data_IF_026456074395
#
_entry.id   IF_026456074395
#
_cell.length_a   1.000
_cell.length_b   1.000
_cell.length_c   1.000
_cell.angle_alpha   90.00
_cell.angle_beta   90.00
_cell.angle_gamma   90.00
#
_symmetry.space_group_name_H-M   'P 1'
#
loop_
_entity.id
_entity.type
_entity.pdbx_description
1 polymer ?
#
# COMPACT_ATOMS: atom_id res chain seq x y z
N UNK A 1 -4.04 -16.61 0.28
CA UNK A 1 -3.87 -15.16 0.08
C UNK A 1 -2.78 -14.87 1.44
N UNK A 2 -1.71 -14.26 1.12
CA UNK A 2 -0.70 -14.22 2.67
C UNK A 2 -1.22 -13.28 3.63
N UNK A 3 -1.45 -13.29 4.03
CA UNK A 3 -2.02 -12.40 5.29
C UNK A 3 -1.22 -10.81 5.88
N UNK A 4 0.15 -11.23 5.11
CA UNK A 4 1.26 -10.07 5.24
C UNK A 4 0.59 -9.20 4.27
N UNK A 5 0.35 -9.76 2.89
CA UNK A 5 -0.01 -8.87 2.21
C UNK A 5 -1.94 -8.09 2.22
N UNK A 6 -2.07 -8.76 3.03
CA UNK A 6 -3.78 -7.94 3.30
C UNK A 6 -2.74 -6.93 4.39
N UNK A 7 -2.25 -7.08 5.11
CA UNK A 7 -2.31 -5.77 6.26
C UNK A 7 -1.20 -5.01 5.45
N UNK A 8 -0.37 -5.24 4.11
CA UNK A 8 0.73 -4.08 3.77
C UNK A 8 -0.53 -3.46 2.75
N UNK A 9 -1.53 -4.29 1.69
CA UNK A 9 -2.23 -3.71 0.71
C UNK A 9 -3.26 -2.99 1.59
N UNK A 10 -3.53 -3.17 2.95
CA UNK A 10 -5.12 -2.14 3.75
C UNK A 10 -4.13 -0.85 4.41
N UNK A 11 -2.60 -1.17 4.97
CA UNK A 11 -1.87 -0.24 5.52
C UNK A 11 -1.79 1.00 4.52
N UNK A 12 -1.58 0.60 3.17
CA UNK A 12 -1.42 1.76 1.37
C UNK A 12 -2.57 2.01 1.05
N UNK A 13 -4.37 1.54 1.56
CA UNK A 13 -5.27 1.89 1.45
C UNK A 13 -5.51 1.70 -0.54
N UNK A 14 -4.84 0.69 -0.52
CA UNK A 14 -5.48 -0.26 -1.69
C UNK A 14 -6.24 -1.49 -1.89
N UNK A 15 -7.01 -1.86 0.29
CA UNK A 15 -7.53 -2.75 0.24
C UNK A 15 -8.35 -1.58 0.92
N UNK A 16 -10.10 -1.43 0.69
CA UNK A 16 -10.67 -0.57 2.19
C UNK A 16 -11.03 -1.88 2.80
N UNK A 17 -11.43 -1.04 4.14
CA UNK A 17 -12.65 -1.45 5.06
C UNK A 17 -13.23 -2.18 4.85
N UNK A 18 -14.51 -1.91 3.85
CA UNK A 18 -15.30 -2.61 3.64
C UNK A 18 -14.99 -4.22 2.71
N UNK A 19 -13.68 -3.68 2.30
CA UNK A 19 -13.27 -5.08 1.32
C UNK A 19 -13.03 -6.07 1.94
N UNK A 20 -12.49 -5.50 3.52
CA UNK A 20 -11.36 -6.17 4.66
C UNK A 20 -12.67 -7.26 5.42
N UNK A 21 -13.61 -6.58 6.23
CA UNK A 21 -14.67 -6.80 6.61
C UNK A 21 -15.85 -8.13 5.57
N UNK A 22 -15.69 -7.70 4.15
CA UNK A 22 -16.58 -8.99 3.65
C UNK A 22 -15.30 -9.92 3.23
N UNK A 23 -14.17 -9.95 3.16
CA UNK A 23 -13.29 -11.07 3.31
C UNK A 23 -13.10 -11.72 4.24
N UNK A 24 -13.49 -11.15 5.75
CA UNK A 24 -13.95 -11.64 6.74
C UNK A 24 -15.04 -12.81 6.57
N UNK A 25 -16.12 -12.03 6.37
CA UNK A 25 -17.46 -12.68 6.07
C UNK A 25 -17.90 -14.20 5.44
N UNK A 26 -16.87 -13.76 4.16
CA UNK A 26 -16.73 -14.53 2.99
C UNK A 26 -15.30 -15.90 3.65
N UNK A 27 -15.17 -15.97 4.39
CA UNK A 27 -13.80 -16.86 4.83
C UNK A 27 -14.84 -17.46 6.20
N UNK A 28 -15.50 -16.60 7.04
CA UNK A 28 -16.10 -17.39 8.01
C UNK A 28 -17.60 -18.01 7.28
N UNK A 29 -18.62 -17.88 6.18
CA UNK A 29 -19.25 -18.96 5.64
C UNK A 29 -18.60 -20.19 4.92
N UNK A 30 -17.55 -20.20 4.59
CA UNK A 30 -16.62 -21.55 3.82
C UNK A 30 -15.64 -21.85 5.25
N UNK A 31 -16.23 -21.60 6.03
CA UNK A 31 -16.37 -22.22 7.81
C UNK A 31 -14.90 -22.33 8.38
N UNK A 32 -13.78 -20.80 8.06
CA UNK A 32 -12.55 -20.85 8.03
C UNK A 32 -13.00 -19.94 9.49
N UNK A 33 -12.69 -20.37 11.21
CA UNK A 33 -12.49 -19.94 12.35
C UNK A 33 -11.76 -19.50 13.24
N UNK A 34 -10.23 -18.79 11.91
CA UNK A 34 -9.11 -18.67 12.90
C UNK A 34 -9.66 -16.88 13.33
N UNK A 35 -8.83 -16.46 14.58
CA UNK A 35 -9.79 -15.59 15.42
C UNK A 35 -9.49 -14.35 14.78
N UNK A 36 -8.56 -14.29 13.94
CA UNK A 36 -8.55 -12.66 13.38
C UNK A 36 -9.52 -12.70 12.17
N UNK A 37 -10.05 -13.49 11.36
CA UNK A 37 -11.33 -13.96 10.77
C UNK A 37 -12.50 -13.54 11.49
N UNK A 38 -12.86 -14.47 12.64
CA UNK A 38 -14.23 -13.73 13.43
C UNK A 38 -13.88 -12.13 13.85
N UNK A 39 -12.72 -12.04 14.26
CA UNK A 39 -12.87 -10.55 14.42
C UNK A 39 -13.36 -9.52 13.31
N UNK A 40 -12.39 -9.51 12.09
CA UNK A 40 -13.25 -8.86 10.99
C UNK A 40 -14.20 -9.35 10.67
N UNK A 41 -15.19 -10.58 10.77
CA UNK A 41 -16.33 -10.50 10.30
C UNK A 41 -17.12 -10.81 11.33
N UNK A 42 -16.70 -10.02 12.46
CA UNK A 42 -17.97 -9.33 13.51
C UNK A 42 -17.77 -8.06 13.81
N UNK A 43 -16.97 -7.27 13.06
CA UNK A 43 -17.52 -5.62 12.94
C UNK A 43 -18.90 -5.18 12.31
N UNK A 44 -19.61 -4.94 13.09
CA UNK A 44 -20.85 -4.29 12.61
C UNK A 44 -20.84 -2.81 12.58
N UNK A 45 -19.59 -2.10 12.87
CA UNK A 45 -19.92 -0.59 13.12
C UNK A 45 -18.63 -0.01 12.55
N UNK A 46 -18.61 1.29 12.09
CA UNK A 46 -17.65 2.10 11.65
C UNK A 46 -16.09 1.99 12.55
N UNK A 47 -14.83 1.25 12.36
CA UNK A 47 -14.07 1.30 13.02
C UNK A 47 -13.01 2.04 12.30
N UNK A 48 -12.05 2.62 13.67
CA UNK A 48 -10.84 3.36 13.07
C UNK A 48 -9.96 2.48 12.79
N UNK A 49 -9.15 2.59 11.18
CA UNK A 49 -7.97 2.04 10.34
C UNK A 49 -7.45 1.19 12.08
N UNK A 50 -6.57 2.10 12.31
CA UNK A 50 -5.84 1.55 13.64
C UNK A 50 -6.62 0.21 14.44
N UNK A 51 -7.75 0.03 14.33
CA UNK A 51 -8.27 -1.38 14.61
C UNK A 51 -8.16 -2.33 14.12
N UNK A 52 -8.27 -2.43 12.81
CA UNK A 52 -8.33 -3.35 11.83
C UNK A 52 -6.44 -3.48 11.89
N UNK A 53 -5.42 -2.46 11.91
CA UNK A 53 -4.08 -2.92 11.52
C UNK A 53 -3.46 -3.71 12.93
N UNK A 54 -4.42 -3.74 14.07
CA UNK A 54 -4.10 -4.52 15.14
C UNK A 54 -4.61 -5.78 14.62
N UNK A 55 -6.07 -6.18 14.23
CA UNK A 55 -6.26 -7.42 14.34
C UNK A 55 -5.13 -7.99 12.70
N UNK A 56 -5.07 -7.31 12.08
CA UNK A 56 -3.70 -7.99 10.65
C UNK A 56 -2.61 -8.20 11.37
N UNK A 57 -2.17 -7.58 12.57
CA UNK A 57 -0.97 -7.71 13.04
C UNK A 57 -1.01 -9.38 13.94
N UNK A 58 -2.15 -9.58 14.45
CA UNK A 58 -2.06 -10.79 15.68
C UNK A 58 -1.80 -11.66 14.90
N UNK A 59 -1.01 -12.14 13.21
CA UNK A 59 -0.93 -13.08 12.78
C UNK A 59 0.77 -13.21 11.61
N UNK A 60 1.27 -12.10 12.19
CA UNK A 60 2.79 -11.79 11.73
C UNK A 60 2.94 -10.18 11.70
N UNK A 61 4.53 -9.92 12.36
CA UNK A 61 4.28 -8.86 12.70
C UNK A 61 5.62 -8.08 11.87
N UNK A 62 6.42 -9.17 11.02
CA UNK A 62 7.63 -9.05 10.25
C UNK A 62 7.36 -8.96 8.59
N UNK A 63 7.02 -7.62 8.11
CA UNK A 63 7.20 -8.12 6.55
C UNK A 63 8.84 -8.21 6.32
N UNK A 64 9.23 -9.80 5.16
CA UNK A 64 10.21 -9.65 4.80
C UNK A 64 11.03 -8.87 3.41
N UNK A 65 12.32 -9.21 3.41
CA UNK A 65 12.77 -8.20 2.27
C UNK A 65 11.73 -8.46 0.79
N UNK A 66 12.21 -9.86 0.55
CA UNK A 66 11.66 -10.95 -0.10
C UNK A 66 10.05 -10.05 -0.44
N UNK A 67 9.25 -10.32 0.41
CA UNK A 67 7.85 -9.02 0.32
C UNK A 67 7.95 -7.73 0.31
N UNK A 68 9.09 -7.26 0.51
CA UNK A 68 9.01 -5.68 0.06
C UNK A 68 9.06 -5.75 -1.78
N UNK A 69 10.48 -6.44 -1.84
CA UNK A 69 10.91 -6.22 -3.58
C UNK A 69 9.83 -6.51 -4.11
N UNK A 70 8.84 -7.41 -3.84
CA UNK A 70 7.71 -8.40 -4.38
C UNK A 70 6.54 -6.99 -5.02
N UNK A 71 6.31 -6.07 -3.56
CA UNK A 71 4.84 -5.04 -3.66
C UNK A 71 6.09 -4.51 -4.21
N UNK A 72 7.35 -3.93 -4.62
CA UNK A 72 7.68 -2.75 -4.92
C UNK A 72 7.19 -2.29 -6.39
N UNK A 73 7.75 -3.41 -6.90
CA UNK A 73 7.55 -2.97 -8.58
C UNK A 73 5.88 -3.08 -8.64
N UNK A 74 4.73 -3.91 -7.81
CA UNK A 74 3.86 -3.73 -7.90
C UNK A 74 3.01 -2.26 -7.51
N UNK A 75 3.31 -1.34 -6.55
CA UNK A 75 2.88 -0.31 -5.97
C UNK A 75 3.04 0.40 -6.61
N UNK A 76 4.57 0.86 -7.22
CA UNK A 76 5.25 1.65 -7.99
C UNK A 76 4.59 1.60 -9.45
N UNK A 77 4.27 0.42 -10.14
CA UNK A 77 3.22 0.15 -10.92
C UNK A 77 2.05 0.85 -11.20
N UNK A 78 1.23 0.55 -10.46
CA UNK A 78 0.19 0.94 -9.75
C UNK A 78 -0.04 2.50 -9.94
N UNK A 79 0.94 3.40 -9.67
CA UNK A 79 1.00 4.65 -9.55
C UNK A 79 0.66 5.42 -10.27
N UNK A 80 0.97 4.90 -11.57
CA UNK A 80 1.50 5.03 -13.09
C UNK A 80 0.02 5.42 -13.47
N UNK A 81 -1.19 5.16 -12.73
CA UNK A 81 -2.13 5.25 -13.60
C UNK A 81 -2.92 6.93 -12.68
N UNK A 82 -1.85 6.78 -11.76
CA UNK A 82 -2.97 8.08 -11.17
C UNK A 82 -2.51 9.60 -11.90
N UNK A 83 -2.86 10.42 -12.40
CA UNK A 83 -2.86 11.50 -13.04
C UNK A 83 -1.89 12.74 -12.10
N UNK A 84 -2.25 12.62 -10.66
CA UNK A 84 -2.29 13.97 -9.44
C UNK A 84 -0.58 13.38 -9.15
N UNK A 85 0.69 14.01 -9.48
CA UNK A 85 2.00 13.74 -8.71
C UNK A 85 1.57 14.13 -7.34
N UNK A 86 1.06 15.05 -6.55
CA UNK A 86 1.03 15.40 -4.95
C UNK A 86 0.03 13.99 -4.41
N UNK A 87 -0.41 13.60 -5.27
CA UNK A 87 -0.89 12.00 -4.43
C UNK A 87 -0.43 11.01 -4.80
N UNK A 88 0.49 10.87 -5.50
CA UNK A 88 1.54 10.06 -5.84
C UNK A 88 2.75 10.45 -4.63
N UNK A 89 2.90 11.25 -4.04
CA UNK A 89 4.01 11.88 -3.61
C UNK A 89 3.39 11.79 -1.69
N UNK A 90 2.26 11.86 -1.99
CA UNK A 90 1.92 11.50 -0.25
C UNK A 90 1.78 9.86 -0.19
N UNK A 91 1.38 8.95 -1.24
CA UNK A 91 1.77 8.00 -1.57
C UNK A 91 2.84 7.08 -1.05
N UNK A 92 3.87 7.61 -2.17
CA UNK A 92 4.97 6.85 -1.94
C UNK A 92 5.87 7.13 -0.83
N UNK A 93 5.78 8.91 0.17
CA UNK A 93 6.36 8.78 1.54
C UNK A 93 5.37 7.47 2.56
N UNK A 94 4.01 7.67 2.16
CA UNK A 94 3.57 6.16 3.37
C UNK A 94 4.23 5.11 3.26
N UNK A 95 4.25 4.32 1.46
CA UNK A 95 4.78 3.23 1.38
C UNK A 95 6.31 3.44 1.63
N UNK A 96 7.24 4.00 1.56
CA UNK A 96 8.38 3.83 2.30
C UNK A 96 8.42 4.56 3.54
N UNK A 97 7.38 4.89 4.58
CA UNK A 97 7.63 5.18 5.97
C UNK A 97 7.39 3.48 6.00
N UNK A 98 6.79 2.46 5.77
CA UNK A 98 6.18 1.31 6.22
C UNK A 98 7.18 0.71 5.89
N UNK A 99 8.11 0.83 4.70
CA UNK A 99 9.24 -0.11 3.95
C UNK A 99 10.48 0.55 4.54
N UNK A 100 10.52 1.60 5.48
CA UNK A 100 12.40 1.88 5.49
C UNK A 100 12.82 1.15 6.05
N UNK A 101 13.07 0.24 6.36
CA UNK A 101 13.97 -0.79 6.73
C UNK A 101 14.61 -1.71 5.35
N UNK A 102 14.34 -1.53 4.23
CA UNK A 102 14.05 -2.80 3.08
C UNK A 102 14.69 -1.73 2.15
N UNK A 103 14.76 -0.07 2.07
CA UNK A 103 15.59 0.55 0.73
C UNK A 103 16.47 0.92 1.10
N UNK A 104 16.85 0.69 -0.19
CA UNK A 104 18.24 0.85 -0.55
C UNK A 104 18.70 2.28 -1.12
N UNK A 105 19.64 2.74 -1.02
CA UNK A 105 20.07 4.05 -1.09
C UNK A 105 19.85 4.83 -2.38
N UNK A 106 19.25 4.71 -3.59
CA UNK A 106 18.72 5.48 -4.38
C UNK A 106 17.14 5.67 -3.85
N UNK A 107 16.37 4.12 -3.14
CA UNK A 107 15.31 4.52 -2.62
C UNK A 107 15.20 5.68 -1.65
N UNK A 108 15.96 5.40 -0.51
CA UNK A 108 16.26 6.22 0.69
C UNK A 108 16.07 7.62 0.47
N UNK A 109 17.10 8.44 -0.96
CA UNK A 109 17.68 9.51 -1.58
C UNK A 109 16.22 10.40 -1.80
N UNK A 110 15.72 9.32 -2.79
CA UNK A 110 14.43 9.71 -3.31
C UNK A 110 13.08 10.10 -2.18
N UNK A 111 13.31 9.08 -1.35
CA UNK A 111 12.15 9.37 -0.29
C UNK A 111 12.62 10.45 0.53
N UNK A 112 13.80 10.67 1.44
CA UNK A 112 14.22 11.93 1.82
C UNK A 112 13.84 13.37 0.97
N UNK A 113 13.86 13.37 -0.56
CA UNK A 113 13.83 14.62 -1.50
C UNK A 113 11.88 14.90 -1.16
N UNK A 114 10.92 13.43 -1.50
CA UNK A 114 9.90 13.36 -1.36
C UNK A 114 9.40 14.22 -0.25
N UNK A 115 10.11 14.06 1.09
CA UNK A 115 9.27 14.38 2.83
C UNK A 115 9.74 16.02 2.60
N UNK A 116 11.00 16.40 2.05
CA UNK A 116 11.68 17.52 2.15
C UNK A 116 11.01 18.17 1.31
N UNK A 117 10.11 18.14 -0.07
CA UNK A 117 9.53 18.76 -0.88
C UNK A 117 7.93 19.58 -0.43
N UNK A 118 7.32 18.31 0.49
CA UNK A 118 6.22 18.07 1.55
C UNK A 118 6.42 19.66 2.21
N UNK A 119 7.07 18.97 3.27
CA UNK A 119 7.81 20.01 4.16
C UNK A 119 8.09 21.47 3.69
N UNK A 120 8.84 21.78 2.52
CA UNK A 120 8.48 23.14 1.92
C UNK A 120 7.78 23.74 1.43
N UNK A 121 6.95 22.72 1.04
CA UNK A 121 5.11 24.00 0.48
C UNK A 121 4.45 23.74 1.71
N UNK A 122 4.37 22.75 2.93
CA UNK A 122 3.86 23.24 4.11
C UNK A 122 4.04 24.51 4.71
N UNK A 123 5.46 24.81 4.27
CA UNK A 123 6.26 25.95 4.97
C UNK A 123 6.14 27.45 4.06
N UNK A 124 5.21 27.12 3.19
CA UNK A 124 5.05 28.12 2.01
C UNK A 124 6.12 28.25 0.69
N UNK A 125 6.74 27.70 1.00
CA UNK A 125 8.31 27.97 -0.38
C UNK A 125 7.21 26.92 -1.63
N UNK A 126 7.79 27.84 -2.91
CA UNK A 126 7.33 26.61 -3.92
C UNK A 126 8.00 27.30 -5.25
N UNK A 127 8.04 25.67 -6.25
CA UNK A 127 9.04 26.12 -7.09
C UNK A 127 10.58 25.78 -7.13
N UNK A 128 10.97 24.98 -6.03
CA UNK A 128 12.21 24.72 -5.26
C UNK A 128 12.94 24.02 -5.62
N UNK A 129 11.71 22.34 -5.88
CA UNK A 129 12.16 21.30 -6.90
C UNK A 129 11.29 20.86 -7.73
N UNK A 130 12.42 20.34 -8.61
CA UNK A 130 11.14 19.31 -9.39
C UNK A 130 10.75 18.52 -9.62
N UNK A 131 10.16 17.92 -8.21
CA UNK A 131 9.44 16.96 -7.82
C UNK A 131 8.06 16.48 -9.15
N UNK A 132 7.31 16.37 -9.89
CA UNK A 132 6.72 16.30 -10.71
C UNK A 132 8.02 15.45 -11.70
N UNK A 133 8.54 15.98 -12.24
CA UNK A 133 9.76 15.55 -13.30
C UNK A 133 10.68 13.95 -12.40
N UNK A 134 10.95 14.56 -11.14
CA UNK A 134 11.76 13.31 -10.21
C UNK A 134 10.74 12.42 -9.85
N UNK A 135 9.51 11.97 -10.07
CA UNK A 135 8.65 11.32 -9.02
C UNK A 135 8.11 10.48 -11.20
N UNK A 136 8.31 11.41 -12.25
CA UNK A 136 8.07 10.52 -13.44
C UNK A 136 9.49 9.70 -13.71
N UNK A 137 10.19 10.34 -13.38
CA UNK A 137 11.83 9.59 -14.19
C UNK A 137 12.04 8.57 -13.21
N UNK A 138 11.40 8.55 -11.40
CA UNK A 138 11.99 7.33 -10.44
C UNK A 138 10.71 6.21 -10.88
N UNK A 139 9.22 6.70 -11.63
CA UNK A 139 8.30 5.85 -11.83
C UNK A 139 8.75 5.06 -13.33
N UNK A 140 8.88 5.96 -14.01
CA UNK A 140 9.47 5.29 -15.45
C UNK A 140 10.70 4.36 -15.35
N UNK A 141 11.51 3.88 -14.28
CA UNK A 141 13.14 3.33 -14.37
C UNK A 141 12.03 1.90 -14.12
N UNK A 142 11.36 2.01 -13.18
CA UNK A 142 9.98 0.80 -13.09
C UNK A 142 9.21 0.17 -14.15
N UNK A 143 9.94 0.09 -15.44
CA UNK A 143 9.25 -0.77 -16.11
C UNK A 143 8.74 -2.05 -16.50
N UNK A 144 7.37 -2.37 -16.86
CA UNK A 144 6.13 -3.23 -16.35
C UNK A 144 6.87 -4.62 -17.10
N UNK A 145 6.22 -5.29 -16.14
CA UNK A 145 6.28 -7.14 -16.36
C UNK A 145 4.84 -7.21 -16.35
N UNK A 146 4.33 -7.40 -17.43
CA UNK A 146 2.72 -7.46 -17.93
C UNK A 146 1.86 -8.25 -16.88
N UNK A 147 2.50 -9.63 -16.72
CA UNK A 147 1.40 -10.83 -16.31
C UNK A 147 1.29 -10.28 -14.67
N UNK A 148 2.27 -9.18 -14.07
CA UNK A 148 2.47 -8.77 -12.62
C UNK A 148 0.96 -7.71 -12.49
N UNK A 149 0.42 -6.91 -13.70
CA UNK A 149 -0.68 -6.30 -13.30
C UNK A 149 -1.42 -7.22 -13.62
N UNK A 150 -1.83 -8.08 -14.54
CA UNK A 150 -2.97 -9.22 -14.26
C UNK A 150 -3.19 -9.20 -13.13
N UNK A 151 -2.65 -10.21 -12.24
CA UNK A 151 -2.51 -10.70 -10.93
C UNK A 151 -2.94 -9.57 -10.15
N UNK A 152 -2.64 -8.05 -9.77
CA UNK A 152 -2.99 -7.03 -9.17
C UNK A 152 -4.56 -6.94 -9.53
N UNK A 153 -4.76 -6.63 -11.13
CA UNK A 153 -5.80 -6.41 -11.57
C UNK A 153 -7.03 -7.38 -11.16
N UNK A 154 -6.34 -8.77 -11.06
CA UNK A 154 -7.36 -10.18 -10.52
C UNK A 154 -7.45 -9.74 -9.04
N UNK A 155 -6.30 -9.34 -8.41
CA UNK A 155 -6.98 -8.88 -6.55
C UNK A 155 -7.39 -7.90 -6.50
N UNK A 156 -6.86 -6.71 -7.25
CA UNK A 156 -7.95 -5.60 -6.98
C UNK A 156 -9.00 -5.32 -7.55
N UNK A 157 -9.65 -6.00 -8.68
CA UNK A 157 -10.93 -6.36 -9.07
C UNK A 157 -11.97 -6.67 -7.97
N UNK A 158 -13.42 -5.92 -8.30
CA UNK A 158 -14.40 -6.40 -7.46
C UNK A 158 -13.97 -7.97 -8.10
N UNK A 159 -14.85 -8.63 -7.09
CA UNK A 159 -15.58 -10.58 -7.17
C UNK A 159 -16.57 -10.31 -7.87
N UNK A 160 -16.01 -10.44 -9.69
CA UNK A 160 -17.54 -10.81 -10.34
C UNK A 160 -18.15 -11.82 -9.76
N UNK A 161 -19.23 -11.14 -9.16
CA UNK A 161 -20.66 -12.07 -9.13
C UNK A 161 -21.40 -12.46 -9.82
#
# INVERSE_FOLDING_TARGET
MNLRFLLITFSLELFTEERLIKFGEDNLIQGNTEGWIVDLGSVTEPMPKNFFVEILKKVGNEITEEEFLMFHKIYITSLKEINNWKEIQEKLIKYYELFSLFLDKLDYEFWSRLKDDIQLRKEGFSGMMKMPDEINEYLNEYRSNRKMNEFITELLSPARA
#
